data_IF_333557669117
#
_entry.id   IF_333557669117
#
_cell.length_a   1.000
_cell.length_b   1.000
_cell.length_c   1.000
_cell.angle_alpha   90.00
_cell.angle_beta   90.00
_cell.angle_gamma   90.00
#
_symmetry.space_group_name_H-M   'P 1'
#
loop_
_entity.id
_entity.type
_entity.pdbx_description
1 polymer ?
#
# COMPACT_ATOMS: atom_id res chain seq x y z
N UNK A 1 -4.41 10.91 10.67
CA UNK A 1 -3.65 10.03 9.70
C UNK A 1 -2.12 10.00 10.31
N UNK A 2 -1.70 10.78 11.00
CA UNK A 2 -0.25 11.16 11.73
C UNK A 2 0.30 9.94 12.07
N UNK A 3 -0.30 9.95 13.56
CA UNK A 3 -0.47 8.59 14.21
C UNK A 3 0.05 7.17 13.45
N UNK A 4 -0.73 7.02 12.43
CA UNK A 4 -0.64 5.09 11.82
C UNK A 4 0.63 5.62 10.60
N UNK A 5 0.51 6.95 10.66
CA UNK A 5 1.53 6.91 9.98
C UNK A 5 3.01 6.50 10.15
N UNK A 6 3.43 7.19 11.50
CA UNK A 6 4.28 7.16 12.57
C UNK A 6 4.46 5.07 12.95
N UNK A 7 3.30 4.91 12.96
CA UNK A 7 3.87 3.44 13.18
C UNK A 7 3.97 2.48 11.98
N UNK A 8 3.15 3.15 10.96
CA UNK A 8 3.90 2.58 9.87
C UNK A 8 5.18 2.46 9.41
N UNK A 9 5.68 3.62 9.94
CA UNK A 9 7.59 3.83 9.34
C UNK A 9 8.34 3.57 10.45
N UNK A 10 7.89 3.32 11.59
CA UNK A 10 8.45 2.66 12.46
C UNK A 10 8.87 1.27 11.86
N UNK A 11 10.49 0.98 11.27
CA UNK A 11 10.58 -0.79 10.91
C UNK A 11 11.07 -1.64 12.32
N UNK A 12 10.89 -1.15 13.32
CA UNK A 12 11.02 -2.16 14.39
C UNK A 12 9.74 -2.38 15.22
N UNK A 13 8.66 -2.06 14.48
CA UNK A 13 7.46 -2.57 14.65
C UNK A 13 6.82 -3.71 14.30
N UNK A 14 6.05 -4.69 14.50
CA UNK A 14 5.58 -5.72 13.82
C UNK A 14 5.24 -5.33 12.58
N UNK A 15 5.60 -5.91 11.43
CA UNK A 15 4.62 -5.97 10.36
C UNK A 15 3.19 -6.57 10.16
N UNK A 16 2.41 -6.97 11.21
CA UNK A 16 1.38 -7.09 10.91
C UNK A 16 0.68 -6.27 11.79
N UNK A 17 1.28 -5.29 12.26
CA UNK A 17 0.74 -4.24 13.01
C UNK A 17 1.07 -2.73 11.94
N UNK A 18 2.36 -2.87 11.13
CA UNK A 18 2.29 -2.19 10.05
C UNK A 18 1.66 -2.36 9.17
N UNK A 19 1.29 -3.31 8.75
CA UNK A 19 0.38 -3.99 7.54
C UNK A 19 -1.12 -3.45 8.08
N UNK A 20 -1.69 -3.71 9.15
CA UNK A 20 -2.84 -3.45 9.49
C UNK A 20 -3.30 -1.60 9.78
N UNK A 21 -1.87 -0.87 10.23
CA UNK A 21 -2.06 0.45 9.81
C UNK A 21 -1.86 1.19 8.50
N UNK A 22 -1.35 0.36 7.68
CA UNK A 22 -1.02 0.69 5.90
C UNK A 22 -2.38 1.04 5.26
N UNK A 23 -2.91 -0.38 6.22
CA UNK A 23 -5.07 -0.67 5.27
C UNK A 23 -5.74 0.36 5.90
N UNK A 24 -5.86 1.00 7.24
CA UNK A 24 -6.77 1.61 7.90
C UNK A 24 -6.29 3.15 7.47
N UNK A 25 -5.13 3.18 6.90
CA UNK A 25 -4.86 4.94 6.12
C UNK A 25 -5.42 4.82 4.93
N UNK A 26 -5.44 3.46 4.09
CA UNK A 26 -6.07 3.77 2.89
C UNK A 26 -7.46 4.02 2.55
N UNK A 27 -7.76 3.44 3.63
CA UNK A 27 -9.63 3.65 3.71
C UNK A 27 -9.91 5.30 3.92
N UNK A 28 -9.09 6.03 4.74
CA UNK A 28 -9.28 7.16 4.40
C UNK A 28 -8.60 8.46 3.63
N UNK A 29 -8.89 7.41 2.23
CA UNK A 29 -8.32 8.42 1.11
C UNK A 29 -7.37 8.95 1.07
N UNK A 30 -6.01 8.59 1.31
CA UNK A 30 -4.57 9.34 0.97
C UNK A 30 -4.95 10.09 0.00
N UNK A 31 -4.17 11.69 0.25
CA UNK A 31 -3.81 12.05 -0.54
C UNK A 31 -2.79 11.69 -1.40
N UNK A 32 -2.67 12.29 -2.89
CA UNK A 32 -1.59 12.09 -3.90
C UNK A 32 -0.08 11.97 -3.80
N UNK A 33 0.11 12.89 -2.25
CA UNK A 33 1.42 13.40 -1.87
C UNK A 33 2.15 12.14 -1.26
N UNK A 34 1.05 11.62 -0.40
CA UNK A 34 1.30 10.61 0.84
C UNK A 34 1.52 9.21 -0.31
N UNK A 35 0.62 9.35 -1.65
CA UNK A 35 1.04 7.81 -2.25
C UNK A 35 2.53 8.01 -2.86
N UNK A 36 2.86 9.44 -3.59
CA UNK A 36 4.01 9.94 -3.95
C UNK A 36 5.12 9.32 -3.37
N UNK A 37 5.16 9.86 -1.59
CA UNK A 37 5.65 9.32 -0.87
C UNK A 37 6.06 7.98 -0.22
N UNK A 38 4.69 7.25 -0.14
CA UNK A 38 5.05 6.03 -0.20
C UNK A 38 5.75 4.75 -1.04
N UNK A 39 5.26 5.61 -2.27
CA UNK A 39 6.23 4.90 -3.36
C UNK A 39 7.64 5.28 -3.54
N UNK A 40 8.59 5.81 -3.30
CA UNK A 40 9.29 6.32 -2.69
C UNK A 40 9.57 5.43 -1.39
N UNK A 41 9.32 5.16 -0.36
CA UNK A 41 9.46 4.57 0.96
C UNK A 41 9.83 3.40 0.35
N UNK A 42 8.77 2.43 -0.38
CA UNK A 42 8.82 1.00 -1.16
C UNK A 42 10.30 0.52 -1.29
N UNK A 43 11.46 1.58 -1.67
CA UNK A 43 13.26 0.90 -1.74
C UNK A 43 13.41 1.04 -0.56
N UNK A 44 13.30 1.85 0.21
CA UNK A 44 13.43 1.51 1.80
C UNK A 44 13.41 0.42 2.26
N UNK A 45 11.81 -0.12 2.17
CA UNK A 45 11.28 -0.70 3.32
C UNK A 45 11.82 -2.14 3.13
N UNK A 46 12.58 -2.66 4.37
CA UNK A 46 12.78 -3.70 4.72
C UNK A 46 11.95 -4.94 4.23
N UNK A 47 10.57 -4.94 4.96
CA UNK A 47 9.60 -5.71 4.70
C UNK A 47 9.67 -6.03 3.63
N UNK A 48 9.81 -7.10 2.79
CA UNK A 48 9.19 -7.79 1.33
C UNK A 48 7.19 -7.99 1.57
N UNK A 49 6.61 -8.20 2.89
CA UNK A 49 5.19 -8.49 2.77
C UNK A 49 4.58 -6.80 2.64
N UNK A 50 5.43 -5.83 3.25
CA UNK A 50 4.73 -4.73 3.84
C UNK A 50 5.10 -3.34 2.08
N UNK A 51 6.41 -3.71 1.67
CA UNK A 51 6.71 -3.13 -0.01
C UNK A 51 5.64 -3.92 -0.74
N UNK A 52 5.30 -5.63 -0.61
CA UNK A 52 4.76 -6.15 -1.74
C UNK A 52 3.02 -5.57 -1.13
N UNK A 53 2.71 -5.36 -0.23
CA UNK A 53 1.24 -4.42 0.02
C UNK A 53 1.20 -3.30 -0.55
N UNK A 54 2.09 -2.29 -0.32
CA UNK A 54 2.42 -0.86 -0.97
C UNK A 54 2.23 -1.45 -2.73
N UNK A 55 3.01 -1.85 -2.86
CA UNK A 55 2.90 -1.81 -4.90
C UNK A 55 1.13 -2.62 -5.25
N UNK A 56 0.74 -3.96 -4.41
CA UNK A 56 -0.49 -4.40 -5.12
C UNK A 56 -1.59 -3.72 -4.70
N UNK A 57 -1.32 -2.92 -3.54
CA UNK A 57 -2.58 -1.86 -3.11
C UNK A 57 -2.97 -0.57 -4.15
N UNK A 58 -1.70 -0.02 -4.27
CA UNK A 58 -1.85 0.94 -5.54
C UNK A 58 -1.73 0.41 -7.09
N UNK A 59 -1.59 -1.03 -7.41
CA UNK A 59 -2.00 -1.24 -8.67
C UNK A 59 -3.35 -1.18 -8.49
N UNK A 60 -4.28 -2.06 -7.81
CA UNK A 60 -5.97 -2.18 -7.54
C UNK A 60 -6.15 -0.44 -7.54
N UNK A 61 -5.76 0.03 -6.47
CA UNK A 61 -6.39 1.69 -6.89
C UNK A 61 -6.65 2.48 -8.19
N UNK A 62 -5.33 1.63 -8.92
CA UNK A 62 -5.10 1.91 -10.23
C UNK A 62 -6.20 1.38 -11.30
N UNK A 63 -6.34 0.25 -11.28
CA UNK A 63 -7.35 -0.45 -11.98
C UNK A 63 -8.67 0.05 -11.65
N UNK A 64 -8.77 0.25 -10.06
CA UNK A 64 -10.31 0.24 -9.80
C UNK A 64 -10.70 1.83 -9.95
N UNK A 65 -9.68 2.60 -9.99
CA UNK A 65 -10.22 4.34 -10.56
C UNK A 65 -9.11 4.82 -11.52
N UNK A 66 -9.31 4.90 -13.33
CA UNK A 66 -8.54 5.32 -14.10
C UNK A 66 -8.76 6.75 -14.25
N UNK A 67 -9.20 7.40 -13.61
CA UNK A 67 -9.11 8.98 -13.43
C UNK A 67 -8.64 9.55 -12.61
N UNK A 68 -7.74 8.83 -12.05
CA UNK A 68 -6.77 8.92 -10.89
C UNK A 68 -5.38 9.08 -11.88
N UNK A 69 -5.09 9.75 -12.76
CA UNK A 69 -3.52 10.46 -13.61
C UNK A 69 -2.76 10.50 -12.58
N UNK A 70 -2.43 10.85 -11.44
CA UNK A 70 -1.25 10.94 -10.52
C UNK A 70 -0.54 9.25 -10.41
N UNK A 71 -1.39 8.19 -10.59
CA UNK A 71 -1.15 7.09 -10.11
C UNK A 71 -0.31 6.11 -11.44
N UNK A 72 -0.38 7.42 -12.39
CA UNK A 72 0.55 7.49 -13.81
C UNK A 72 2.02 7.49 -13.50
N UNK A 73 2.02 8.14 -12.51
CA UNK A 73 3.40 8.89 -12.04
C UNK A 73 4.32 8.39 -11.17
N UNK A 74 3.24 7.04 -10.13
CA UNK A 74 3.71 6.69 -8.91
C UNK A 74 3.98 5.39 -9.46
N UNK A 75 3.27 4.58 -10.21
CA UNK A 75 3.76 3.19 -10.30
C UNK A 75 5.01 2.81 -11.13
N UNK A 76 5.71 4.04 -11.85
CA UNK A 76 7.41 4.24 -12.31
C UNK A 76 8.06 4.26 -11.22
N UNK A 77 7.96 4.90 -10.24
CA UNK A 77 9.14 5.16 -9.29
C UNK A 77 8.78 3.93 -8.43
N UNK A 78 7.68 3.33 -8.34
CA UNK A 78 7.56 2.21 -6.82
C UNK A 78 8.83 1.30 -7.18
N UNK A 79 9.52 0.20 -6.30
CA UNK A 79 10.06 -0.74 -6.12
C UNK A 79 8.64 -1.78 -6.75
N UNK A 80 9.49 -2.63 -8.01
CA UNK A 80 8.83 -3.63 -8.41
C UNK A 80 8.24 -4.77 -7.42
N UNK A 81 7.01 -5.19 -7.22
CA UNK A 81 6.67 -5.98 -6.03
C UNK A 81 7.86 -7.28 -6.17
N UNK A 82 8.45 -8.18 -5.28
CA UNK A 82 9.11 -9.13 -5.83
C UNK A 82 8.41 -10.40 -6.00
N UNK A 83 8.76 -11.31 -7.12
CA UNK A 83 8.18 -12.21 -7.23
C UNK A 83 7.54 -13.14 -6.08
N UNK A 84 6.71 -12.78 -5.65
CA UNK A 84 5.79 -13.65 -3.99
C UNK A 84 5.29 -14.64 -4.83
N UNK A 85 5.69 -16.33 -4.53
CA UNK A 85 4.73 -17.47 -4.29
C UNK A 85 3.63 -17.16 -4.04
N UNK A 86 2.32 -17.57 -5.01
CA UNK A 86 1.21 -17.04 -4.41
C UNK A 86 0.76 -17.52 -3.14
N UNK A 87 0.77 -16.69 -2.27
CA UNK A 87 -0.21 -17.13 -1.25
C UNK A 87 -0.88 -15.85 -0.33
N UNK A 88 -2.25 -15.36 -1.28
CA UNK A 88 -2.83 -14.28 -0.97
C UNK A 88 -2.91 -14.40 0.61
N UNK A 89 -3.06 -13.68 1.15
CA UNK A 89 -3.05 -13.84 2.86
C UNK A 89 -4.30 -13.79 3.52
N UNK A 90 -5.70 -14.01 4.16
CA UNK A 90 -6.90 -13.53 4.16
C UNK A 90 -6.88 -12.11 4.44
N UNK A 91 -6.32 -11.06 4.80
CA UNK A 91 -5.90 -9.75 4.80
C UNK A 91 -6.02 -9.09 3.31
N UNK A 92 -5.00 -9.63 2.33
CA UNK A 92 -5.17 -9.16 0.82
C UNK A 92 -6.22 -9.48 0.49
N UNK A 93 -7.42 -10.69 0.83
CA UNK A 93 -8.62 -10.37 -0.16
C UNK A 93 -9.52 -9.53 0.53
N UNK A 94 -9.59 -9.33 1.89
CA UNK A 94 -10.49 -8.51 2.52
C UNK A 94 -10.38 -7.07 1.81
N UNK A 95 -8.82 -6.63 1.55
CA UNK A 95 -8.35 -5.40 1.13
C UNK A 95 -8.95 -5.22 -0.16
N UNK A 96 -8.76 -6.37 -1.36
CA UNK A 96 -9.32 -6.44 -2.51
C UNK A 96 -11.15 -6.16 -2.61
N UNK A 97 -11.88 -6.76 -1.76
CA UNK A 97 -13.35 -6.07 -1.42
C UNK A 97 -13.28 -4.82 -1.26
N UNK A 98 -12.91 -4.35 -0.14
CA UNK A 98 -12.87 -2.89 0.45
C UNK A 98 -12.44 -1.57 -1.10
N UNK A 99 -11.35 -2.21 -1.68
CA UNK A 99 -11.15 -1.22 -2.47
C UNK A 99 -11.56 -1.27 -3.63
N UNK A 100 -12.47 -2.39 -4.07
CA UNK A 100 -13.37 -2.54 -5.52
C UNK A 100 -15.28 -2.14 -4.86
N UNK A 101 -15.15 -2.07 -3.98
CA UNK A 101 -16.77 -2.12 -3.41
C UNK A 101 -17.05 -1.07 -2.62
N UNK A 102 -16.05 0.16 -2.31
CA UNK A 102 -15.85 1.02 -2.13
C UNK A 102 -17.14 1.72 -0.12
N UNK A 103 -17.13 0.43 0.55
CA UNK A 103 -17.57 0.38 2.20
C UNK A 103 -16.60 1.47 2.25
#
# INVERSE_FOLDING_TARGET
>A
MDMLSAVLDDYAESSSIRACCYMIILTWRPTPAWWHMKAIDTWKEPNRQIASLSFKSTIIKYTTDRRLKWLDLIIPIMKPAPASGASMSHIQHYYYKILTTGL
#
